data_IF_415316453195
#
_entry.id   IF_415316453195
#
_cell.length_a   1.000
_cell.length_b   1.000
_cell.length_c   1.000
_cell.angle_alpha   90.00
_cell.angle_beta   90.00
_cell.angle_gamma   90.00
#
_symmetry.space_group_name_H-M   'P 1'
#
loop_
_entity.id
_entity.type
_entity.pdbx_description
1 polymer ?
#
# COMPACT_ATOMS: atom_id res chain seq x y z
N UNK A 1 67.30 -38.54 4.60
CA UNK A 1 65.92 -38.52 4.90
C UNK A 1 66.01 -37.64 5.01
N UNK A 2 65.29 -37.07 4.23
CA UNK A 2 65.00 -35.59 4.11
C UNK A 2 63.62 -34.94 4.46
N UNK A 3 63.70 -34.08 5.56
CA UNK A 3 62.34 -33.77 5.68
C UNK A 3 61.97 -32.78 5.12
N UNK A 4 60.97 -32.70 3.91
CA UNK A 4 60.29 -31.77 3.42
C UNK A 4 59.49 -30.92 4.36
N UNK A 5 60.08 -29.51 4.83
CA UNK A 5 58.84 -28.48 5.55
C UNK A 5 58.25 -27.48 4.46
N UNK A 6 57.07 -28.00 4.49
CA UNK A 6 56.20 -26.89 3.88
C UNK A 6 56.14 -25.40 4.58
N UNK A 7 55.97 -24.61 3.70
CA UNK A 7 55.62 -23.17 4.36
C UNK A 7 53.97 -22.65 4.47
N UNK A 8 53.31 -22.98 5.57
CA UNK A 8 51.90 -22.39 5.82
C UNK A 8 51.70 -21.29 5.29
N UNK A 9 51.44 -21.08 4.09
CA UNK A 9 50.95 -19.52 4.16
C UNK A 9 49.71 -18.50 5.06
N UNK A 10 49.37 -18.34 5.78
CA UNK A 10 48.22 -17.83 6.37
C UNK A 10 47.75 -16.36 5.41
N UNK A 11 47.01 -16.80 5.06
CA UNK A 11 45.86 -15.77 3.93
C UNK A 11 45.33 -14.77 4.70
N UNK A 12 45.93 -13.78 5.51
CA UNK A 12 44.91 -12.98 6.39
C UNK A 12 44.20 -12.83 5.09
N UNK A 13 42.54 -12.70 5.09
CA UNK A 13 41.40 -12.04 3.79
C UNK A 13 40.91 -10.57 5.04
N UNK A 14 41.18 -9.99 4.57
CA UNK A 14 40.98 -8.19 4.65
C UNK A 14 39.48 -8.34 4.06
N UNK A 15 38.45 -8.63 5.03
CA UNK A 15 37.14 -7.93 4.86
C UNK A 15 36.79 -6.35 4.33
N UNK A 16 37.81 -5.86 3.41
CA UNK A 16 37.19 -4.32 2.87
C UNK A 16 35.67 -4.38 2.97
N UNK A 17 34.75 -4.31 4.25
CA UNK A 17 33.39 -4.09 4.16
C UNK A 17 33.48 -2.72 3.41
N UNK A 18 33.54 -2.44 1.99
CA UNK A 18 33.26 -1.55 1.20
C UNK A 18 31.92 -1.45 1.51
N UNK A 19 31.06 0.07 2.74
CA UNK A 19 29.73 0.19 2.76
C UNK A 19 29.40 0.28 1.36
N UNK A 20 28.28 -0.92 0.91
CA UNK A 20 27.47 -1.03 0.31
C UNK A 20 26.20 0.36 0.46
N UNK A 21 26.34 1.20 0.52
CA UNK A 21 25.68 2.93 0.43
C UNK A 21 24.51 2.47 -0.87
N UNK A 22 25.13 2.02 -1.72
CA UNK A 22 24.11 2.61 -3.39
C UNK A 22 22.89 1.23 -3.47
N UNK A 23 22.83 0.13 -2.46
CA UNK A 23 22.05 -0.84 -2.50
C UNK A 23 20.42 -0.52 -2.06
N UNK A 24 20.64 0.44 -1.16
CA UNK A 24 19.37 0.72 0.23
C UNK A 24 18.72 1.77 -0.75
N UNK A 25 19.23 2.49 -1.46
CA UNK A 25 18.19 3.25 -2.39
C UNK A 25 17.23 2.91 -3.49
N UNK A 26 17.87 1.62 -3.91
CA UNK A 26 17.18 1.23 -5.20
C UNK A 26 16.00 -0.04 -4.40
N UNK A 27 16.36 -0.54 -3.81
CA UNK A 27 15.50 -1.72 -2.72
C UNK A 27 14.42 -0.49 -1.42
N UNK A 28 14.18 0.71 -1.35
CA UNK A 28 13.65 1.64 -1.13
C UNK A 28 12.56 2.27 -2.08
N UNK A 29 13.01 2.10 -3.25
CA UNK A 29 12.06 2.73 -3.92
C UNK A 29 11.49 2.26 -4.85
N UNK A 30 11.49 0.80 -5.30
CA UNK A 30 10.93 -0.36 -5.95
C UNK A 30 9.64 -0.79 -5.12
N UNK A 31 10.63 -0.91 -3.43
CA UNK A 31 9.33 -1.42 -2.70
C UNK A 31 8.42 -0.50 -2.69
N UNK A 32 8.10 1.19 -2.23
CA UNK A 32 7.18 2.29 -1.95
C UNK A 32 6.13 1.98 -3.35
N UNK A 33 6.98 1.94 -4.83
CA UNK A 33 5.81 2.11 -5.68
C UNK A 33 4.93 0.68 -5.63
N UNK A 34 5.65 -0.64 -5.17
CA UNK A 34 4.57 -1.40 -4.86
C UNK A 34 3.71 -1.32 -3.57
N UNK A 35 3.82 -0.41 -2.68
CA UNK A 35 3.05 -0.05 -1.72
C UNK A 35 2.16 0.78 -2.33
N UNK A 36 1.98 1.77 -2.88
CA UNK A 36 1.04 2.89 -3.71
C UNK A 36 0.55 1.90 -4.98
N UNK A 37 0.85 0.97 -5.54
CA UNK A 37 0.15 0.06 -6.32
C UNK A 37 -0.93 -0.38 -6.09
N UNK A 38 -0.38 -1.46 -4.49
CA UNK A 38 -1.11 -1.93 -3.67
C UNK A 38 -2.49 -1.02 -3.32
N UNK A 39 -2.20 0.11 -2.68
CA UNK A 39 -3.23 1.15 -2.08
C UNK A 39 -3.81 1.28 -3.20
N UNK A 40 -3.45 1.66 -4.55
CA UNK A 40 -4.64 2.13 -5.56
C UNK A 40 -5.03 1.32 -5.94
N UNK A 41 -4.45 -0.01 -5.94
CA UNK A 41 -5.73 -1.28 -6.30
C UNK A 41 -6.84 -1.81 -5.17
N UNK A 42 -6.57 -1.40 -4.05
CA UNK A 42 -7.48 -1.43 -3.31
C UNK A 42 -8.52 0.11 -3.38
N UNK A 43 -7.92 1.07 -3.74
CA UNK A 43 -8.96 2.39 -4.19
C UNK A 43 -9.94 2.16 -5.26
N UNK A 44 -9.38 1.41 -6.37
CA UNK A 44 -9.98 1.15 -7.29
C UNK A 44 -11.21 -0.11 -7.08
N UNK A 45 -10.66 -1.00 -6.68
CA UNK A 45 -11.66 -2.15 -6.22
C UNK A 45 -12.90 -1.44 -5.48
N UNK A 46 -12.60 -0.42 -4.53
CA UNK A 46 -13.90 0.18 -3.56
C UNK A 46 -14.47 0.81 -4.91
N UNK A 47 -14.25 1.87 -5.86
CA UNK A 47 -14.70 2.66 -6.55
C UNK A 47 -15.39 1.60 -7.96
N UNK A 48 -15.07 0.41 -7.67
CA UNK A 48 -16.18 -0.47 -8.61
C UNK A 48 -17.13 -1.16 -8.30
N UNK A 49 -16.67 -1.25 -6.68
CA UNK A 49 -17.75 -1.58 -5.77
C UNK A 49 -18.94 -0.80 -5.92
N UNK A 50 -18.88 0.37 -6.05
CA UNK A 50 -19.63 1.29 -5.73
C UNK A 50 -20.24 2.05 -7.33
N UNK A 51 -19.80 1.93 -8.28
CA UNK A 51 -20.21 1.53 -9.63
C UNK A 51 -21.24 0.59 -9.82
N UNK A 52 -21.16 -1.07 -9.07
CA UNK A 52 -21.74 -2.27 -8.90
C UNK A 52 -22.65 -1.81 -8.23
N UNK A 53 -22.63 -1.37 -6.99
CA UNK A 53 -24.07 -0.82 -6.40
C UNK A 53 -24.89 -0.18 -6.79
N UNK A 54 -24.18 0.89 -7.61
CA UNK A 54 -24.91 2.16 -8.59
C UNK A 54 -25.80 1.21 -9.23
N UNK A 55 -25.39 0.38 -10.30
CA UNK A 55 -25.97 -0.53 -10.99
C UNK A 55 -26.98 -1.30 -10.91
N UNK A 56 -26.72 -1.73 -9.45
CA UNK A 56 -27.47 -3.03 -9.05
C UNK A 56 -28.76 -2.24 -8.36
N UNK A 57 -28.68 -0.84 -7.80
CA UNK A 57 -29.70 0.14 -7.65
C UNK A 57 -30.47 0.29 -8.54
N UNK A 58 -30.00 1.03 -9.68
CA UNK A 58 -30.85 1.38 -11.25
C UNK A 58 -31.59 0.30 -11.67
N UNK A 59 -31.21 -1.19 -11.32
CA UNK A 59 -31.93 -2.14 -11.88
C UNK A 59 -32.86 -2.81 -11.06
N UNK A 60 -33.41 -1.89 -9.99
CA UNK A 60 -34.70 -2.33 -9.07
C UNK A 60 -34.20 -3.16 -7.87
N UNK A 61 -33.03 -3.21 -7.37
CA UNK A 61 -32.83 -3.42 -6.19
C UNK A 61 -33.18 -2.49 -4.79
N UNK A 62 -33.49 -3.02 -3.83
CA UNK A 62 -33.37 -2.01 -2.79
C UNK A 62 -32.33 -1.83 -1.81
N UNK A 63 -32.24 -0.60 -1.26
CA UNK A 63 -31.14 -0.37 -0.67
C UNK A 63 -30.78 -1.06 0.20
N UNK A 64 -31.50 -2.14 1.32
CA UNK A 64 -31.22 -2.66 2.02
C UNK A 64 -30.72 -3.85 1.52
N UNK A 65 -30.90 -4.48 0.59
CA UNK A 65 -30.21 -5.52 -0.54
C UNK A 65 -28.41 -4.64 -0.80
N UNK A 66 -28.66 -3.99 -1.02
CA UNK A 66 -27.66 -3.29 -1.45
C UNK A 66 -26.12 -3.03 -0.32
N UNK A 67 -27.46 -2.78 0.56
CA UNK A 67 -26.01 -2.71 1.56
C UNK A 67 -25.61 -3.90 2.49
N UNK A 68 -26.37 -4.43 2.23
CA UNK A 68 -26.08 -5.96 3.08
C UNK A 68 -25.29 -6.61 1.78
N UNK A 69 -25.23 -6.34 0.89
CA UNK A 69 -24.23 -7.30 -0.10
C UNK A 69 -23.15 -6.62 -0.54
N UNK A 70 -22.66 -5.38 0.00
CA UNK A 70 -21.25 -4.43 -0.85
C UNK A 70 -20.80 -3.48 0.65
N UNK A 71 -21.33 -3.37 1.75
CA UNK A 71 -20.86 -2.67 2.92
C UNK A 71 -19.72 -3.08 3.39
N UNK A 72 -19.95 -4.58 3.40
CA UNK A 72 -18.30 -5.56 4.37
C UNK A 72 -17.24 -5.08 3.32
N UNK A 73 -16.98 -5.21 2.19
CA UNK A 73 -16.11 -5.01 1.63
C UNK A 73 -15.62 -3.62 0.71
N UNK A 74 -16.41 -2.65 1.16
CA UNK A 74 -16.18 -1.86 1.02
C UNK A 74 -15.36 -1.35 2.48
N UNK A 75 -15.74 -1.64 3.44
CA UNK A 75 -15.48 -1.50 4.74
C UNK A 75 -13.99 -2.18 4.72
N UNK A 76 -13.93 -3.24 4.72
CA UNK A 76 -12.51 -3.98 4.67
C UNK A 76 -11.41 -3.99 3.53
N UNK A 77 -11.49 -3.28 2.53
CA UNK A 77 -10.86 -2.44 1.37
C UNK A 77 -10.58 -1.34 1.80
N UNK A 78 -11.03 -0.38 2.59
CA UNK A 78 -10.73 1.12 2.55
C UNK A 78 -9.89 1.43 4.59
N UNK A 79 -10.34 -0.36 5.03
CA UNK A 79 -9.83 -0.04 6.24
C UNK A 79 -8.09 -0.51 6.01
N UNK A 80 -8.11 -1.91 4.73
CA UNK A 80 -6.23 -1.77 4.07
C UNK A 80 -5.68 -0.74 3.87
N UNK A 81 -6.19 0.06 3.14
CA UNK A 81 -5.69 1.54 2.79
C UNK A 81 -5.18 2.50 3.56
N UNK A 82 -6.45 2.43 5.09
CA UNK A 82 -5.79 3.15 5.99
C UNK A 82 -5.09 2.94 7.25
N UNK A 83 -4.85 1.39 7.73
CA UNK A 83 -4.07 0.72 7.86
C UNK A 83 -2.52 0.83 7.50
N UNK A 84 -2.74 1.39 5.72
CA UNK A 84 -0.92 0.95 5.47
C UNK A 84 -0.71 2.92 5.41
N UNK A 85 -1.48 3.80 5.17
CA UNK A 85 -1.39 5.13 5.67
C UNK A 85 -0.81 5.27 6.92
N UNK A 86 -1.34 4.81 7.53
CA UNK A 86 -0.86 4.84 8.88
C UNK A 86 0.47 4.13 9.26
N UNK A 87 0.97 3.21 8.49
CA UNK A 87 2.30 2.71 8.76
C UNK A 87 3.04 3.40 7.83
N UNK A 88 2.63 4.33 7.10
CA UNK A 88 3.74 5.08 6.38
C UNK A 88 3.95 6.28 7.07
N UNK A 89 3.17 6.91 7.67
CA UNK A 89 3.12 8.17 8.31
C UNK A 89 4.00 7.23 9.52
N UNK A 90 4.15 6.39 10.54
CA UNK A 90 4.52 5.83 11.45
C UNK A 90 6.56 6.43 10.86
N UNK A 91 6.18 5.38 10.01
CA UNK A 91 7.69 5.51 9.32
C UNK A 91 8.36 6.77 8.68
N UNK A 92 7.15 7.93 8.65
CA UNK A 92 7.78 9.14 8.68
C UNK A 92 7.72 9.75 9.91
N UNK A 93 7.13 9.76 10.77
CA UNK A 93 7.36 9.87 11.87
C UNK A 93 8.21 9.70 13.08
N UNK A 94 9.47 8.53 12.85
CA UNK A 94 10.17 7.80 13.08
C UNK A 94 11.01 8.46 12.68
N UNK A 95 11.08 9.08 11.53
CA UNK A 95 12.31 9.32 10.51
C UNK A 95 12.94 8.07 9.49
N UNK A 96 12.43 7.63 9.41
CA UNK A 96 12.06 5.98 8.89
C UNK A 96 12.96 6.73 7.39
N UNK A 97 11.46 7.30 7.16
CA UNK A 97 11.30 7.68 5.70
C UNK A 97 11.74 9.30 5.66
N UNK A 98 11.78 9.73 4.59
CA UNK A 98 12.19 11.24 4.42
C UNK A 98 11.07 12.05 3.65
N UNK A 99 10.72 13.68 3.84
CA UNK A 99 9.54 14.26 3.23
C UNK A 99 9.33 14.45 2.05
N UNK A 100 10.51 13.93 1.16
CA UNK A 100 9.89 14.06 -0.14
C UNK A 100 9.02 12.48 -0.52
N UNK A 101 9.86 11.03 -0.13
CA UNK A 101 9.44 9.77 -0.37
C UNK A 101 7.97 9.88 0.48
N UNK A 102 7.42 10.75 1.85
CA UNK A 102 6.25 10.60 2.37
C UNK A 102 5.22 10.92 1.36
N UNK A 103 5.64 12.71 0.91
CA UNK A 103 4.70 12.70 0.30
C UNK A 103 4.90 12.26 -1.66
N UNK A 104 5.50 11.61 -2.10
CA UNK A 104 5.43 10.98 -3.00
C UNK A 104 4.24 9.73 -3.24
N UNK A 105 4.16 8.91 -1.94
CA UNK A 105 3.45 8.15 -1.73
C UNK A 105 2.02 8.38 -1.18
N UNK A 106 1.88 9.81 -0.53
CA UNK A 106 0.51 10.26 -0.15
C UNK A 106 -0.06 10.60 -1.29
N UNK A 107 0.69 11.64 -2.44
CA UNK A 107 -0.02 12.29 -3.58
C UNK A 107 0.09 11.13 -4.37
N UNK A 108 0.47 10.03 -4.49
CA UNK A 108 0.10 9.18 -5.56
C UNK A 108 -1.09 8.64 -5.88
N UNK A 109 -1.80 8.36 -4.49
CA UNK A 109 -2.75 7.29 -3.88
C UNK A 109 -4.02 8.18 -4.00
N UNK A 110 -4.64 7.91 -5.47
CA UNK A 110 -5.72 8.77 -6.08
C UNK A 110 -7.56 8.56 -5.14
N UNK A 111 -7.70 9.07 -3.83
CA UNK A 111 -8.73 8.89 -3.56
C UNK A 111 -9.99 9.48 -4.02
N UNK A 112 -9.91 10.65 -4.82
CA UNK A 112 -11.29 10.98 -5.22
C UNK A 112 -11.75 10.44 -5.95
N UNK A 113 -11.58 9.23 -6.36
CA UNK A 113 -12.62 8.16 -7.43
C UNK A 113 -13.37 7.98 -6.48
N UNK A 114 -12.89 7.05 -5.00
CA UNK A 114 -14.00 6.93 -4.14
C UNK A 114 -15.27 8.31 -3.68
N UNK A 115 -14.40 8.89 -3.57
CA UNK A 115 -15.69 10.54 -2.88
C UNK A 115 -16.50 10.72 -4.27
N UNK A 116 -15.86 10.31 -5.28
CA UNK A 116 -17.31 11.11 -6.73
C UNK A 116 -18.16 10.07 -6.34
N UNK A 117 -18.16 8.68 -6.49
CA UNK A 117 -19.16 7.56 -6.55
C UNK A 117 -19.64 7.66 -5.06
N UNK A 118 -19.01 7.31 -3.88
CA UNK A 118 -20.10 7.49 -2.91
C UNK A 118 -21.42 8.64 -2.56
N UNK A 119 -20.74 10.07 -3.43
CA UNK A 119 -21.75 10.92 -3.43
C UNK A 119 -22.99 10.90 -4.61
N UNK A 120 -22.54 9.89 -5.30
CA UNK A 120 -23.41 8.93 -6.31
C UNK A 120 -24.55 8.61 -5.76
N UNK A 121 -24.03 7.37 -4.43
CA UNK A 121 -25.13 6.72 -4.19
C UNK A 121 -25.72 7.36 -3.07
N UNK A 122 -25.25 8.19 -2.04
CA UNK A 122 -25.68 9.15 -1.20
C UNK A 122 -27.46 10.23 -1.62
N UNK A 123 -27.36 10.07 -2.86
CA UNK A 123 -27.83 10.94 -3.82
C UNK A 123 -28.71 10.26 -4.29
N UNK A 124 -28.81 8.79 -4.22
CA UNK A 124 -29.62 7.68 -4.46
C UNK A 124 -30.39 7.04 -3.18
N UNK A 125 -29.78 7.82 -2.10
CA UNK A 125 -30.30 7.62 -0.81
C UNK A 125 -29.76 6.12 -0.28
N UNK A 126 -28.59 5.92 -0.66
CA UNK A 126 -27.88 5.01 -0.21
C UNK A 126 -26.71 5.60 0.22
N UNK A 127 -26.27 4.61 1.97
CA UNK A 127 -25.39 4.77 2.62
C UNK A 127 -24.86 4.00 3.34
N UNK A 128 -23.15 3.59 2.53
CA UNK A 128 -22.60 2.48 2.82
C UNK A 128 -21.72 3.45 4.04
N UNK A 129 -21.53 2.06 4.85
CA UNK A 129 -21.13 2.96 5.91
C UNK A 129 -19.34 3.02 6.04
N UNK A 130 -18.75 4.02 6.56
CA UNK A 130 -17.77 4.50 6.64
C UNK A 130 -17.87 4.68 8.01
N UNK A 131 -17.00 3.54 8.79
CA UNK A 131 -16.54 3.64 10.03
C UNK A 131 -15.24 4.45 9.97
N UNK A 132 -14.49 4.95 10.22
CA UNK A 132 -13.21 5.11 10.81
C UNK A 132 -12.96 5.08 12.14
#
# INVERSE_FOLDING_TARGET
MDKIIYPIIIVVIFYHSSCSQNKKENDTIDNYGTEINYMQNKVDSVALIYDLAIIDFKSGKDSVEIITKYEFDITRLQHDVVLKFDSITNLYTKKEINDNLYHEIMNNVKMDKIQSKNQVLEKLGIRLSWKR
#
